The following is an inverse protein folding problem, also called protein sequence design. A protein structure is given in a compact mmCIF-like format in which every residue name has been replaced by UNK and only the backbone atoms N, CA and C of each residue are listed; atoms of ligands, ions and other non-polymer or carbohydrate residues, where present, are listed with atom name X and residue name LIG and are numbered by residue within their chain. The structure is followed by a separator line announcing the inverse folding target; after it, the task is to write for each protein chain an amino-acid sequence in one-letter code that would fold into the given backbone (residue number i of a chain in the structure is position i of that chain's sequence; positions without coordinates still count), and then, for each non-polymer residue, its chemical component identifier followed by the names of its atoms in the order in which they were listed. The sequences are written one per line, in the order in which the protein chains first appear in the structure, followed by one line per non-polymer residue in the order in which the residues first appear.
data_IF_650202805445
#
_entry.id   IF_650202805445
#
_cell.length_a   1.000
_cell.length_b   1.000
_cell.length_c   1.000
_cell.angle_alpha   90.00
_cell.angle_beta   90.00
_cell.angle_gamma   90.00
#
_symmetry.space_group_name_H-M   'P 1'
#
loop_
_entity.id
_entity.type
_entity.pdbx_description
1 polymer ?
#
# COMPACT_ATOMS: atom_id res chain seq x y z
N UNK A 1 4.22 -16.36 -15.43
CA UNK A 1 3.95 -17.46 -16.07
C UNK A 1 3.36 -18.31 -16.59
N UNK A 2 1.93 -18.60 -15.68
CA UNK A 2 0.47 -19.29 -16.13
C UNK A 2 -0.77 -18.20 -16.98
N UNK A 3 0.03 -17.08 -17.47
CA UNK A 3 -1.32 -16.25 -18.28
C UNK A 3 -2.54 -15.73 -16.98
N UNK A 4 -2.37 -16.13 -16.14
CA UNK A 4 -3.48 -15.39 -15.24
C UNK A 4 -2.46 -13.75 -14.78
N UNK A 5 -3.65 -12.20 -14.87
CA UNK A 5 -2.92 -11.46 -14.14
C UNK A 5 -4.30 -10.84 -14.09
N UNK A 6 -4.48 -10.14 -12.55
CA UNK A 6 -5.73 -9.60 -11.63
C UNK A 6 -5.18 -8.39 -11.39
N UNK A 7 -5.98 -7.43 -11.35
CA UNK A 7 -5.75 -6.02 -10.06
C UNK A 7 -6.69 -6.03 -8.99
N UNK A 8 -5.59 -5.71 -7.98
CA UNK A 8 -6.53 -6.03 -6.72
C UNK A 8 -7.08 -4.13 -6.47
N UNK A 9 -7.55 -3.81 -7.51
CA UNK A 9 -7.93 -2.53 -7.64
C UNK A 9 -6.67 -1.39 -7.35
N UNK A 10 -7.09 -0.06 -6.67
CA UNK A 10 -6.54 0.92 -6.73
C UNK A 10 -6.19 1.52 -4.92
N UNK A 11 -5.02 1.90 -4.67
CA UNK A 11 -4.56 3.03 -3.39
C UNK A 11 -4.69 4.58 -4.00
N UNK A 12 -4.84 5.05 -2.55
CA UNK A 12 -4.60 6.26 -2.91
C UNK A 12 -3.65 7.18 -1.79
N UNK A 13 -2.64 7.40 -3.23
CA UNK A 13 -1.32 7.92 -1.87
C UNK A 13 -0.84 9.39 -2.31
N UNK A 14 -1.69 10.45 -2.65
CA UNK A 14 -1.92 12.14 -2.97
C UNK A 14 -0.80 12.65 -1.53
N UNK A 15 -1.82 12.08 -0.74
CA UNK A 15 -0.85 12.72 0.92
C UNK A 15 0.50 12.48 1.02
N UNK A 16 0.83 13.61 0.57
CA UNK A 16 2.68 13.51 0.56
C UNK A 16 3.70 14.54 1.39
N UNK A 17 4.74 14.62 2.08
CA UNK A 17 5.67 15.76 1.88
C UNK A 17 6.67 15.50 1.55
N UNK A 18 7.43 16.56 0.32
CA UNK A 18 8.79 16.61 -0.03
C UNK A 18 8.84 15.28 -0.66
N UNK A 19 7.48 14.85 -1.97
CA UNK A 19 7.66 13.69 -2.78
C UNK A 19 7.31 12.49 -1.83
N UNK A 20 7.26 12.39 -0.59
CA UNK A 20 7.14 11.26 0.17
C UNK A 20 5.96 10.83 0.79
N UNK A 21 5.28 9.69 0.26
CA UNK A 21 4.14 9.34 0.80
C UNK A 21 3.98 9.07 2.03
N UNK A 22 2.94 9.58 3.03
CA UNK A 22 2.92 9.73 4.06
C UNK A 22 1.52 8.93 4.84
N UNK A 23 0.65 9.19 4.42
CA UNK A 23 -1.04 8.45 4.20
C UNK A 23 -1.35 8.27 3.21
N UNK A 24 -1.70 6.64 3.22
CA UNK A 24 -2.31 5.91 1.84
C UNK A 24 -3.67 5.51 1.95
N UNK A 25 -4.64 5.41 1.50
CA UNK A 25 -5.88 5.07 1.30
C UNK A 25 -6.38 3.99 0.72
N UNK A 26 -7.21 3.07 0.82
CA UNK A 26 -8.40 2.26 -0.30
C UNK A 26 -9.34 2.10 0.21
N UNK A 27 -10.40 2.32 -0.42
CA UNK A 27 -10.38 2.91 -1.74
C UNK A 27 -9.81 4.13 -1.74
N UNK A 28 -9.63 4.92 -3.32
CA UNK A 28 -9.62 6.39 -3.15
C UNK A 28 -11.09 6.74 -3.54
N UNK A 29 -11.09 7.57 -2.76
CA UNK A 29 -12.63 8.79 -2.76
C UNK A 29 -12.73 9.77 -3.91
N UNK A 30 -11.91 9.50 -4.60
CA UNK A 30 -12.10 10.49 -6.24
C UNK A 30 -11.57 9.30 -7.19
N UNK A 31 -11.31 8.23 -6.86
CA UNK A 31 -11.40 7.38 -8.32
C UNK A 31 -13.16 6.62 -8.42
N UNK A 32 -14.01 7.05 -9.56
CA UNK A 32 -15.25 6.06 -10.21
C UNK A 32 -14.93 4.94 -9.86
N UNK A 33 -16.12 3.97 -9.49
CA UNK A 33 -15.91 2.47 -10.13
C UNK A 33 -15.41 2.26 -11.44
N UNK A 34 -16.27 2.76 -12.31
CA UNK A 34 -15.92 3.35 -14.01
C UNK A 34 -14.38 3.54 -14.01
N UNK A 35 -13.70 4.42 -13.35
CA UNK A 35 -12.33 4.83 -13.31
C UNK A 35 -11.54 3.76 -12.79
N UNK A 36 -11.74 3.14 -11.63
CA UNK A 36 -11.45 2.00 -11.13
C UNK A 36 -11.33 1.02 -11.77
N UNK A 37 -12.30 0.46 -12.75
CA UNK A 37 -12.12 -0.32 -13.63
C UNK A 37 -11.24 -0.21 -14.71
N UNK A 38 -11.27 1.12 -15.41
CA UNK A 38 -10.66 1.22 -16.64
C UNK A 38 -8.77 0.96 -16.15
N UNK A 39 -8.53 2.09 -15.16
CA UNK A 39 -7.30 1.88 -14.88
C UNK A 39 -6.69 0.74 -14.77
N UNK A 40 -7.47 -0.34 -13.91
CA UNK A 40 -7.56 -1.75 -13.25
C UNK A 40 -7.46 -2.45 -15.10
N UNK A 41 -7.88 -2.29 -15.72
CA UNK A 41 -8.09 -3.22 -16.90
C UNK A 41 -6.26 -2.72 -17.19
N UNK A 42 -6.10 -1.72 -17.95
CA UNK A 42 -4.79 -1.08 -18.29
C UNK A 42 -3.90 -1.10 -17.42
N UNK A 43 -3.83 -1.39 -16.26
CA UNK A 43 -2.94 -1.83 -15.51
C UNK A 43 -2.52 -3.50 -15.67
N UNK A 44 -3.38 -4.00 -16.21
CA UNK A 44 -3.36 -5.68 -16.32
C UNK A 44 -3.06 -5.51 -17.58
N UNK A 45 -3.31 -5.10 -19.02
CA UNK A 45 -2.60 -5.15 -20.13
C UNK A 45 -1.18 -4.31 -20.11
N UNK A 46 -0.65 -3.76 -19.25
CA UNK A 46 0.67 -3.14 -19.17
C UNK A 46 1.31 -3.87 -18.80
N UNK A 47 1.27 -4.86 -17.49
CA UNK A 47 2.06 -6.34 -16.76
C UNK A 47 2.07 -7.11 -17.73
N UNK A 48 1.11 -7.53 -19.14
CA UNK A 48 0.98 -8.50 -19.72
C UNK A 48 1.78 -8.19 -20.72
N UNK A 49 1.62 -7.20 -21.53
CA UNK A 49 2.90 -6.78 -22.68
C UNK A 49 4.37 -7.03 -22.10
N UNK A 50 4.65 -6.90 -21.01
CA UNK A 50 6.13 -6.81 -20.48
C UNK A 50 6.38 -8.39 -20.24
N UNK A 51 5.57 -9.29 -19.81
CA UNK A 51 5.47 -10.63 -19.09
C UNK A 51 5.40 -10.82 -18.02
N UNK A 52 4.87 -9.52 -17.25
CA UNK A 52 5.39 -9.45 -15.81
C UNK A 52 4.85 -10.62 -14.93
N UNK A 53 6.05 -10.67 -13.65
CA UNK A 53 5.27 -11.93 -12.76
C UNK A 53 5.41 -11.48 -11.58
N UNK A 54 4.61 -11.75 -10.61
CA UNK A 54 5.08 -11.16 -9.58
C UNK A 54 3.81 -10.43 -8.97
N UNK A 55 4.35 -9.60 -7.74
CA UNK A 55 3.52 -8.46 -7.44
C UNK A 55 3.97 -7.33 -7.79
N UNK A 56 3.41 -6.28 -8.47
CA UNK A 56 3.67 -5.13 -9.02
C UNK A 56 3.02 -4.12 -8.71
N UNK A 57 3.29 -2.83 -9.06
CA UNK A 57 2.06 -1.50 -8.91
C UNK A 57 2.54 -0.59 -10.22
N UNK A 58 0.67 -0.80 -10.68
CA UNK A 58 0.96 0.58 -11.84
C UNK A 58 0.72 2.08 -10.96
N UNK A 59 1.78 3.05 -11.30
CA UNK A 59 1.31 4.51 -10.52
C UNK A 59 0.65 5.15 -11.91
N UNK A 60 -0.26 5.56 -11.86
CA UNK A 60 -0.82 7.10 -12.50
C UNK A 60 -1.39 7.88 -11.61
N UNK A 61 -0.96 9.08 -12.75
CA UNK A 61 -1.41 10.53 -12.07
C UNK A 61 -2.49 10.78 -12.67
N UNK A 62 -3.94 11.46 -11.68
CA UNK A 62 -5.15 11.52 -11.94
C UNK A 62 -5.53 12.73 -11.75
N UNK A 63 -5.99 13.82 -12.80
CA UNK A 63 -6.32 15.16 -12.84
C UNK A 63 -7.13 15.74 -11.99
N UNK A 64 -8.26 16.57 -11.78
CA UNK A 64 -8.99 17.08 -11.38
C UNK A 64 -10.51 16.76 -12.14
N UNK A 65 -9.92 16.57 -13.92
CA UNK A 65 -11.11 16.39 -14.66
C UNK A 65 -11.23 14.66 -14.72
N UNK A 66 -10.54 13.77 -13.75
CA UNK A 66 -10.71 12.02 -13.91
C UNK A 66 -10.16 11.91 -14.93
N UNK A 67 -8.97 12.64 -15.91
CA UNK A 67 -8.20 12.06 -16.98
C UNK A 67 -6.60 11.39 -15.94
N UNK A 68 -6.44 10.07 -16.29
CA UNK A 68 -5.21 9.98 -15.73
C UNK A 68 -4.25 9.45 -17.07
N UNK A 69 -2.96 9.49 -16.38
CA UNK A 69 -1.66 9.48 -17.41
C UNK A 69 -0.80 8.49 -16.35
N UNK A 70 0.42 7.37 -17.27
CA UNK A 70 1.02 6.34 -16.87
C UNK A 70 2.10 7.34 -16.41
N UNK A 71 2.31 6.77 -14.52
CA UNK A 71 3.42 7.36 -14.40
C UNK A 71 4.65 6.61 -14.33
N UNK A 72 4.71 5.20 -13.51
CA UNK A 72 5.65 4.42 -13.50
C UNK A 72 5.01 2.98 -13.54
N UNK A 73 6.33 1.89 -13.37
CA UNK A 73 5.48 0.10 -12.87
C UNK A 73 6.82 0.20 -11.83
N UNK A 74 6.31 0.08 -10.90
CA UNK A 74 7.14 -0.75 -9.92
C UNK A 74 6.88 -2.26 -9.42
N UNK A 75 8.25 -2.86 -9.92
CA UNK A 75 8.13 -4.33 -10.20
C UNK A 75 8.60 -4.76 -8.89
N UNK A 76 8.11 -4.89 -7.71
CA UNK A 76 7.96 -4.93 -6.42
C UNK A 76 7.13 -5.16 -5.30
N UNK A 77 6.86 -5.28 -4.15
CA UNK A 77 5.93 -4.91 -3.31
C UNK A 77 6.25 -3.72 -2.50
N UNK A 78 4.74 -2.95 -2.43
CA UNK A 78 5.13 -1.50 -2.39
C UNK A 78 4.88 -1.39 -0.35
N UNK A 79 5.48 -0.27 -0.17
CA UNK A 79 4.95 0.32 1.82
C UNK A 79 3.92 0.00 1.83
N UNK A 80 2.89 0.49 0.88
CA UNK A 80 1.63 0.29 1.18
C UNK A 80 0.55 -0.54 0.52
N UNK A 81 1.08 -1.77 0.74
CA UNK A 81 0.20 -3.30 0.27
C UNK A 81 -0.67 -3.49 1.75
N UNK A 82 -0.20 -3.12 2.59
CA UNK A 82 -0.85 -3.56 3.60
C UNK A 82 -2.63 -3.12 3.86
N UNK A 83 -2.94 -1.68 3.37
CA UNK A 83 -4.50 -1.27 2.71
C UNK A 83 -5.15 -1.93 1.45
N UNK A 84 -4.14 -2.58 0.49
CA UNK A 84 -4.96 -3.56 -0.38
C UNK A 84 -5.66 -4.82 0.52
N UNK A 85 -4.18 -5.51 0.72
CA UNK A 85 -4.50 -6.53 1.34
C UNK A 85 -5.78 -6.57 2.55
N UNK A 86 -6.42 -5.19 3.12
CA UNK A 86 -7.32 -5.03 4.15
C UNK A 86 -8.59 -4.85 3.78
N UNK A 87 -8.82 -4.44 2.41
CA UNK A 87 -10.08 -3.75 1.85
C UNK A 87 -10.03 -5.40 0.94
N UNK A 88 -9.19 -6.07 0.14
CA UNK A 88 -9.44 -7.34 -0.79
C UNK A 88 -9.46 -8.50 -0.12
N UNK A 89 -8.68 -8.74 1.31
CA UNK A 89 -8.41 -9.90 2.04
C UNK A 89 -7.99 -10.68 1.10
N UNK A 90 -6.93 -10.73 0.57
CA UNK A 90 -5.93 -11.29 -0.01
C UNK A 90 -4.25 -10.82 0.77
N UNK A 91 -3.12 -11.83 1.11
CA UNK A 91 -2.09 -11.93 1.46
C UNK A 91 -1.18 -11.94 0.43
N UNK A 92 -0.65 -10.52 0.50
CA UNK A 92 0.31 -10.64 -1.35
C UNK A 92 1.56 -11.07 -1.04
N UNK A 93 1.80 -10.77 0.77
CA UNK A 93 3.34 -11.28 0.68
C UNK A 93 3.27 -13.30 0.27
N UNK A 94 2.22 -13.58 0.47
CA UNK A 94 1.98 -14.83 0.71
C UNK A 94 1.91 -15.65 -0.59
N UNK A 95 1.04 -14.51 -2.03
CA UNK A 95 0.70 -14.70 -2.79
C UNK A 95 1.87 -14.79 -3.68
N UNK A 96 2.92 -13.72 -3.60
CA UNK A 96 4.25 -13.53 -4.40
C UNK A 96 4.80 -14.86 -3.82
N UNK A 97 5.21 -15.15 -3.05
CA UNK A 97 5.69 -16.27 -2.57
C UNK A 97 4.99 -17.68 -3.51
N UNK A 98 4.37 -17.92 -3.42
CA UNK A 98 3.92 -18.95 -4.64
C UNK A 98 3.40 -18.95 -5.95
N UNK A 99 3.82 -17.57 -6.19
CA UNK A 99 4.42 -17.31 -7.62
C UNK A 99 5.73 -17.45 -8.01
N UNK A 100 6.52 -16.91 -7.14
CA UNK A 100 7.76 -17.31 -7.20
C UNK A 100 8.15 -18.75 -7.31
N UNK A 101 7.31 -19.44 -6.12
CA UNK A 101 7.52 -20.81 -6.24
C UNK A 101 6.71 -21.61 -7.60
N UNK A 102 6.41 -21.04 -8.58
CA UNK A 102 5.58 -21.27 -9.68
C UNK A 102 4.26 -21.87 -9.46
N UNK A 103 3.76 -21.86 -8.21
CA UNK A 103 2.64 -22.12 -8.31
C UNK A 103 1.28 -21.33 -9.25
N UNK A 104 0.23 -21.98 -9.28
CA UNK A 104 -0.86 -21.57 -10.27
C UNK A 104 -1.27 -20.16 -9.45
N UNK A 105 -1.56 -18.98 -9.78
CA UNK A 105 -2.43 -17.87 -9.11
C UNK A 105 -4.17 -18.48 -9.39
N UNK A 106 -4.50 -18.74 -7.98
CA UNK A 106 -5.75 -19.29 -8.42
C UNK A 106 -6.85 -18.20 -8.12
N UNK A 107 -6.53 -17.06 -7.31
CA UNK A 107 -7.57 -16.06 -7.60
C UNK A 107 -8.08 -15.85 -8.63
N UNK A 108 -9.50 -15.26 -8.96
CA UNK A 108 -9.90 -14.14 -10.50
C UNK A 108 -10.23 -12.95 -10.43
N UNK A 109 -10.08 -12.25 -11.08
CA UNK A 109 -10.35 -11.10 -10.95
C UNK A 109 -11.93 -10.65 -10.37
N UNK A 110 -12.92 -11.87 -10.95
CA UNK A 110 -14.25 -11.93 -10.07
C UNK A 110 -15.01 -12.32 -9.03
N UNK A 111 -13.40 -12.79 -8.23
CA UNK A 111 -13.21 -13.14 -6.90
C UNK A 111 -12.82 -11.83 -5.84
N UNK A 112 -12.18 -10.50 -6.74
CA UNK A 112 -11.50 -9.41 -5.72
C UNK A 112 -12.61 -8.97 -5.97
N UNK A 113 -12.98 -8.60 -4.50
CA UNK A 113 -14.06 -7.59 -3.91
C UNK A 113 -13.38 -6.66 -2.62
N UNK A 114 -13.76 -5.31 -3.41
CA UNK A 114 -13.50 -4.31 -2.36
C UNK A 114 -14.35 -4.46 -0.81
N UNK A 115 -14.03 -4.71 0.59
CA UNK A 115 -15.11 -4.52 1.60
C UNK A 115 -14.20 -3.41 2.48
N UNK A 116 -15.19 -2.37 3.22
CA UNK A 116 -14.49 -1.31 3.67
C UNK A 116 -13.82 -0.28 3.53
N UNK A 117 -12.95 0.77 4.00
CA UNK A 117 -11.70 1.49 3.74
C UNK A 117 -10.83 0.68 4.77
N UNK A 118 -9.83 1.33 3.78
CA UNK A 118 -8.34 1.08 4.88
C UNK A 118 -7.50 2.42 4.78
N UNK A 119 -6.87 2.71 5.86
CA UNK A 119 -5.80 3.90 6.03
C UNK A 119 -4.79 3.63 6.42
N UNK A 120 -3.57 3.34 6.21
CA UNK A 120 -1.97 3.76 6.47
C UNK A 120 -1.77 4.86 6.77
N UNK A 121 -1.05 4.89 8.05
CA UNK A 121 -0.01 6.05 8.21
C UNK A 121 1.43 5.39 8.79
N UNK A 122 2.05 6.47 7.85
CA UNK A 122 4.03 5.81 7.89
C UNK A 122 3.89 6.51 9.43
N UNK A 123 4.99 5.81 10.00
CA UNK A 123 5.09 6.36 11.79
C UNK A 123 6.91 6.48 11.17
N UNK A 124 7.42 7.47 11.22
CA UNK A 124 8.40 8.16 11.27
C UNK A 124 9.31 8.65 12.12
N UNK A 125 10.69 8.32 12.71
CA UNK A 125 11.19 8.45 13.80
C UNK A 125 11.58 10.48 13.34
N UNK A 126 10.84 11.54 13.15
CA UNK A 126 11.62 12.59 12.28
C UNK A 126 11.13 13.65 13.84
N UNK A 127 12.14 15.01 14.21
CA UNK A 127 11.58 15.60 15.10
C UNK A 127 10.97 16.69 14.41
N UNK A 128 9.61 16.90 14.68
CA UNK A 128 8.53 18.03 14.17
C UNK A 128 9.05 19.26 14.38
N UNK A 129 9.63 19.60 15.53
CA UNK A 129 10.05 21.01 15.73
C UNK A 129 11.58 21.27 15.14
N UNK A 130 12.43 20.48 14.09
CA UNK A 130 13.44 20.55 13.18
C UNK A 130 13.18 20.24 11.73
N UNK A 131 11.57 20.75 11.63
CA UNK A 131 11.12 20.76 10.42
C UNK A 131 11.12 19.10 9.86
N UNK A 132 10.53 18.22 10.36
CA UNK A 132 11.03 16.81 9.81
C UNK A 132 11.78 16.06 10.09
N UNK A 133 13.08 17.01 10.41
CA UNK A 133 14.65 16.09 10.27
C UNK A 133 14.48 14.63 10.96
N UNK A 134 15.64 13.49 10.72
CA UNK A 134 16.17 11.97 11.39
C UNK A 134 15.91 12.51 12.26
N UNK A 135 15.14 11.72 13.13
CA UNK A 135 15.92 11.53 14.92
C UNK A 135 15.74 10.37 15.38
N UNK A 136 17.59 10.06 14.74
CA UNK A 136 17.92 8.88 15.30
C UNK A 136 17.95 8.37 16.97
N UNK A 137 18.09 7.38 17.63
CA UNK A 137 18.03 6.78 18.70
C UNK A 137 17.54 6.13 19.14
N UNK A 138 18.44 5.57 20.64
CA UNK A 138 17.41 4.49 21.27
C UNK A 138 15.66 4.78 21.69
N UNK A 139 15.12 3.42 21.17
CA UNK A 139 13.70 3.73 21.74
C UNK A 139 13.78 3.21 23.40
N UNK A 140 13.22 3.65 24.39
CA UNK A 140 13.39 3.99 25.30
C UNK A 140 11.61 2.96 25.97
N UNK A 141 10.81 3.69 25.05
CA UNK A 141 9.21 2.70 25.29
C UNK A 141 8.60 2.90 23.87
N UNK A 142 8.11 1.70 23.74
CA UNK A 142 6.76 1.53 22.76
C UNK A 142 5.47 1.23 23.00
N UNK A 143 4.32 1.38 22.90
CA UNK A 143 3.31 1.20 23.00
C UNK A 143 2.75 1.26 21.52
N UNK A 144 1.92 0.30 21.38
CA UNK A 144 1.24 -0.10 19.84
C UNK A 144 0.01 -0.34 19.86
N UNK A 145 -0.85 0.77 19.21
CA UNK A 145 -2.04 0.39 19.41
C UNK A 145 -2.53 -0.89 18.87
N UNK A 146 -3.76 -1.47 19.29
CA UNK A 146 -3.91 -2.91 19.07
C UNK A 146 -5.87 -2.45 19.62
N UNK A 147 -6.18 -3.09 18.35
CA UNK A 147 -8.16 -3.48 18.34
C UNK A 147 -8.43 -4.00 16.96
N UNK A 148 -9.88 -3.99 17.24
CA UNK A 148 -10.65 -4.69 16.03
C UNK A 148 -10.15 -3.73 14.44
N UNK A 149 -9.44 -4.26 13.63
CA UNK A 149 -9.26 -3.41 12.36
C UNK A 149 -8.17 -2.47 12.91
N UNK A 150 -7.17 -2.71 13.68
CA UNK A 150 -6.29 -1.88 13.84
C UNK A 150 -4.53 -3.16 13.27
N UNK A 151 -4.07 -2.68 12.74
CA UNK A 151 -2.84 -3.69 12.26
C UNK A 151 -1.22 -2.83 12.25
N UNK A 152 -0.75 -3.01 13.38
CA UNK A 152 0.80 -2.46 12.81
C UNK A 152 1.93 -3.59 12.43
N UNK A 153 2.34 -2.82 11.66
CA UNK A 153 3.62 -3.61 10.71
C UNK A 153 4.55 -2.68 11.21
N UNK A 154 5.51 -3.39 12.42
CA UNK A 154 7.06 -2.75 12.22
C UNK A 154 8.06 -3.53 12.51
N UNK A 155 9.26 -2.79 12.95
CA UNK A 155 10.47 -3.73 13.04
C UNK A 155 11.21 -3.34 14.35
N UNK A 156 10.41 -2.46 15.21
CA UNK A 156 11.61 -1.54 16.34
C UNK A 156 10.92 -2.31 17.49
N UNK A 157 11.42 -2.37 18.57
CA UNK A 157 11.28 -2.78 19.47
C UNK A 157 11.74 -1.78 20.90
N UNK A 158 11.76 -1.90 22.61
CA UNK A 158 12.15 -1.42 23.79
C UNK A 158 13.93 -1.77 23.43
N UNK A 159 14.41 -0.58 23.45
CA UNK A 159 16.05 -1.05 23.41
C UNK A 159 16.98 -0.56 21.69
N UNK A 160 15.65 -0.61 20.78
CA UNK A 160 16.62 -0.67 19.10
C UNK A 160 16.87 0.63 19.15
N UNK A 161 18.24 0.42 18.57
CA UNK A 161 18.77 2.12 17.87
C UNK A 161 18.16 2.43 16.79
N UNK A 162 17.61 3.60 16.61
CA UNK A 162 17.05 4.05 14.88
C UNK A 162 18.70 4.14 14.49
N UNK A 163 18.73 3.53 13.14
CA UNK A 163 20.20 4.03 12.57
C UNK A 163 20.06 5.19 11.80
N UNK A 164 21.29 5.67 10.97
CA UNK A 164 20.79 7.34 10.63
C UNK A 164 21.05 6.75 9.38
N UNK A 165 21.24 5.64 8.99
CA UNK A 165 21.75 5.05 7.10
C UNK A 165 20.55 4.47 6.10
N UNK A 166 19.20 4.72 7.15
CA UNK A 166 18.05 4.57 5.86
C UNK A 166 16.99 5.16 6.49
N UNK A 167 15.85 5.01 6.12
CA UNK A 167 14.49 5.59 6.02
C UNK A 167 13.98 5.77 7.29
N UNK A 168 13.98 7.19 7.86
CA UNK A 168 13.43 7.01 9.42
C UNK A 168 11.98 6.92 9.84
N UNK A 169 11.15 5.91 8.82
CA UNK A 169 10.58 5.22 8.45
C UNK A 169 10.52 3.86 9.80
N UNK A 170 9.77 3.78 10.83
CA UNK A 170 10.09 3.23 11.45
C UNK A 170 8.93 1.90 12.18
N UNK A 171 7.59 2.36 11.62
CA UNK A 171 6.57 1.10 11.25
C UNK A 171 5.26 1.85 10.53
N UNK A 172 4.39 1.25 10.21
CA UNK A 172 3.14 1.22 9.23
C UNK A 172 2.12 1.41 10.45
N UNK A 173 0.69 2.54 10.89
CA UNK A 173 -0.07 2.21 11.33
C UNK A 173 -1.17 2.05 10.19
N UNK A 174 -2.08 0.88 10.23
CA UNK A 174 -3.04 0.44 9.37
C UNK A 174 -4.46 -0.13 10.29
N UNK A 175 -5.54 0.93 9.55
CA UNK A 175 -6.54 1.01 10.41
C UNK A 175 -7.26 0.47 9.16
N UNK A 176 -8.43 -0.44 9.38
CA UNK A 176 -9.45 -1.00 8.82
C UNK A 176 -10.93 -0.69 9.29
N UNK A 177 -12.33 -0.19 8.59
CA UNK A 177 -13.25 0.12 9.33
C UNK A 177 -14.36 -0.55 7.62
N UNK A 178 -15.97 -0.40 8.00
CA UNK A 178 -16.36 -0.42 7.37
C UNK A 178 -16.85 0.42 6.66
N UNK A 179 -16.94 1.74 6.81
CA UNK A 179 -16.39 2.85 6.10
C UNK A 179 -15.44 3.92 6.65
N UNK A 180 -14.87 5.35 5.73
CA UNK A 180 -14.66 5.97 6.09
C UNK A 180 -14.18 6.35 6.59
N UNK A 181 -15.15 6.94 7.66
CA UNK A 181 -15.66 7.84 8.94
C UNK A 181 -15.04 6.89 9.82
N UNK A 182 -14.88 5.90 10.03
CA UNK A 182 -14.66 4.78 10.96
C UNK A 182 -13.03 4.28 10.78
N UNK A 183 -12.71 4.42 9.42
CA UNK A 183 -10.95 4.48 9.83
C UNK A 183 -9.95 5.16 9.46
N UNK A 184 -11.03 6.91 9.70
CA UNK A 184 -9.97 7.48 10.50
C UNK A 184 -10.32 7.57 12.18
#
# INVERSE_FOLDING_TARGET
KHGNVIHLCERECSVQRRNQKIVEESPSVFVTPELRKDMGEKAVAAAKAVNYIGAGTIEFLVDKHRNYYFLEMNTRLQVEHPITEEVVGVDLVKEQIKVADNQVLKLKQEDIKQRGHAIECRICAEDTEMNFMPSPGVIKQITEPNGIGVRIDSYVYEGYEIPIYYDPMIGKLIVWATTREYAI
#
